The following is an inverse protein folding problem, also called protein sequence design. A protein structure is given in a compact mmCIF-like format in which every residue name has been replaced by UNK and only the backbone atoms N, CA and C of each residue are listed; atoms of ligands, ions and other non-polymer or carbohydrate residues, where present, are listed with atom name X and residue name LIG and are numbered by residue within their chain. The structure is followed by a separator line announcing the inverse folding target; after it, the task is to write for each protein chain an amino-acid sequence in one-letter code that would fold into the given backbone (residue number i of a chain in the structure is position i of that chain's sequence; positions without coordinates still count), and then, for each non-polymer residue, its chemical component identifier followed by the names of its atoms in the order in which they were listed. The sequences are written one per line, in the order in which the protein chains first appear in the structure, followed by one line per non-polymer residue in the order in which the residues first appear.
data_IF_925499292425
#
_entry.id   IF_925499292425
#
_cell.length_a   1.000
_cell.length_b   1.000
_cell.length_c   1.000
_cell.angle_alpha   90.00
_cell.angle_beta   90.00
_cell.angle_gamma   90.00
#
_symmetry.space_group_name_H-M   'P 1'
#
loop_
_entity.id
_entity.type
_entity.pdbx_description
1 polymer ?
#
# COMPACT_ATOMS: atom_id res chain seq x y z
N UNK A 1 2.26 80.99 19.08
CA UNK A 1 1.62 80.54 20.61
C UNK A 1 0.94 79.58 20.51
N UNK A 2 1.71 78.42 21.46
CA UNK A 2 1.03 77.58 21.83
C UNK A 2 -0.06 78.00 22.64
N UNK A 3 -1.31 76.98 22.39
CA UNK A 3 -2.47 76.71 23.22
C UNK A 3 -2.93 75.11 23.42
N UNK A 4 -2.53 74.60 24.56
CA UNK A 4 -2.74 73.32 25.23
C UNK A 4 -4.29 73.92 25.38
N UNK A 5 -5.22 72.37 25.68
CA UNK A 5 -6.12 72.52 26.29
C UNK A 5 -6.26 70.89 26.70
N UNK A 6 -6.41 70.77 27.85
CA UNK A 6 -6.61 69.40 28.80
C UNK A 6 -7.91 69.10 28.99
N UNK A 7 -8.52 67.88 28.45
CA UNK A 7 -9.52 67.62 28.31
C UNK A 7 -9.52 66.55 29.54
N UNK A 8 -10.58 66.39 30.40
CA UNK A 8 -10.62 66.44 31.98
C UNK A 8 -11.68 64.56 31.17
N UNK A 9 -11.15 63.50 32.07
CA UNK A 9 -11.98 62.28 32.08
C UNK A 9 -13.03 61.90 32.90
N UNK A 10 -14.09 61.70 32.40
CA UNK A 10 -15.20 60.77 33.37
C UNK A 10 -15.08 59.40 32.38
N UNK A 11 -15.62 58.45 33.25
CA UNK A 11 -16.04 57.05 33.10
C UNK A 11 -17.47 57.16 33.57
N UNK A 12 -18.22 56.32 32.58
CA UNK A 12 -19.39 55.63 33.06
C UNK A 12 -19.51 54.22 32.81
N UNK A 13 -19.56 54.08 34.09
CA UNK A 13 -19.71 52.48 34.38
C UNK A 13 -21.81 52.37 34.45
N UNK A 14 -21.52 51.35 33.54
CA UNK A 14 -22.94 50.36 33.50
C UNK A 14 -23.55 49.32 33.77
N UNK A 15 -23.97 48.77 34.43
CA UNK A 15 -24.52 48.05 35.33
C UNK A 15 -25.92 46.93 34.52
N UNK A 16 -25.16 46.15 34.00
CA UNK A 16 -26.77 45.26 33.04
C UNK A 16 -27.01 44.18 34.64
N UNK A 17 -28.19 44.34 34.42
CA UNK A 17 -28.72 43.26 35.71
C UNK A 17 -29.26 42.13 34.96
N UNK A 18 -29.22 40.76 35.37
CA UNK A 18 -29.81 39.54 34.47
C UNK A 18 -30.63 39.26 35.55
N UNK A 19 -32.06 38.74 34.00
CA UNK A 19 -32.76 38.35 34.72
C UNK A 19 -33.28 36.81 34.15
N UNK A 20 -33.49 35.56 34.91
CA UNK A 20 -33.71 34.21 35.04
C UNK A 20 -34.05 33.85 33.66
N UNK A 21 -33.46 33.02 32.58
CA UNK A 21 -34.21 32.36 31.58
C UNK A 21 -34.06 30.95 32.36
N UNK A 22 -34.97 30.30 32.88
CA UNK A 22 -34.97 28.83 32.70
C UNK A 22 -34.34 28.04 31.69
N UNK A 23 -33.28 27.85 31.04
CA UNK A 23 -33.01 26.67 29.89
C UNK A 23 -32.52 25.59 30.43
N UNK A 24 -33.56 24.53 29.89
CA UNK A 24 -33.00 23.29 29.84
C UNK A 24 -31.40 23.09 29.61
N UNK A 25 -30.91 22.13 30.42
CA UNK A 25 -29.63 21.40 30.22
C UNK A 25 -30.22 20.32 29.53
N UNK A 26 -29.66 20.44 28.41
CA UNK A 26 -29.03 19.04 27.35
C UNK A 26 -27.55 19.26 27.61
N UNK A 27 -27.20 17.99 28.20
CA UNK A 27 -25.59 18.04 28.73
C UNK A 27 -25.05 18.22 26.69
N UNK A 28 -24.41 19.17 26.16
CA UNK A 28 -23.45 19.23 25.38
C UNK A 28 -21.85 18.16 25.91
N UNK A 29 -22.22 16.72 25.08
CA UNK A 29 -20.91 16.08 25.22
C UNK A 29 -19.74 17.21 25.14
N UNK A 30 -19.08 17.13 26.33
CA UNK A 30 -17.52 18.32 25.50
C UNK A 30 -16.70 17.60 24.36
N UNK A 31 -17.01 18.68 23.22
CA UNK A 31 -15.35 18.45 22.43
C UNK A 31 -14.28 18.48 23.09
N UNK A 32 -13.42 17.48 23.97
CA UNK A 32 -12.13 18.12 24.58
C UNK A 32 -11.47 18.52 23.62
N UNK A 33 -10.67 19.52 23.56
CA UNK A 33 -9.07 19.75 22.54
C UNK A 33 -8.14 19.19 23.57
N UNK A 34 -7.68 17.82 22.69
CA UNK A 34 -6.43 17.48 23.60
C UNK A 34 -5.45 18.49 23.12
N UNK A 35 -4.89 19.47 23.93
CA UNK A 35 -4.14 19.63 23.65
C UNK A 35 -2.26 19.04 24.06
N UNK A 36 -1.76 19.11 22.22
CA UNK A 36 0.08 18.63 21.64
C UNK A 36 0.64 19.31 22.37
N UNK A 37 1.52 18.76 22.67
CA UNK A 37 3.29 19.59 22.66
C UNK A 37 4.08 19.86 21.54
N UNK A 38 3.20 19.08 20.14
CA UNK A 38 3.90 19.32 18.77
C UNK A 38 3.17 19.96 18.13
N UNK A 39 3.07 20.54 17.02
CA UNK A 39 2.30 21.31 16.25
C UNK A 39 1.27 19.68 15.78
N UNK A 40 -0.11 19.96 15.94
CA UNK A 40 -1.06 19.12 15.35
C UNK A 40 -2.37 20.13 14.54
N UNK A 41 -2.41 19.46 13.05
CA UNK A 41 -3.23 20.00 12.31
C UNK A 41 -4.28 19.36 12.36
N UNK A 42 -5.13 19.59 12.52
CA UNK A 42 -7.13 18.96 12.80
C UNK A 42 -7.46 18.66 11.24
N UNK A 43 -8.24 17.73 11.02
CA UNK A 43 -9.02 17.56 9.70
C UNK A 43 -9.76 18.69 9.11
N UNK A 44 -10.26 19.74 9.66
CA UNK A 44 -10.73 20.90 9.55
C UNK A 44 -9.60 21.64 9.12
N UNK A 45 -8.89 21.71 9.79
CA UNK A 45 -7.36 22.85 9.18
C UNK A 45 -6.63 22.26 8.09
N UNK A 46 -6.58 21.34 7.71
CA UNK A 46 -6.46 20.43 6.36
C UNK A 46 -7.39 20.56 5.55
N UNK A 47 -8.59 20.74 5.74
CA UNK A 47 -9.75 20.98 4.92
C UNK A 47 -9.83 19.31 4.10
N UNK A 48 -9.78 18.18 5.26
CA UNK A 48 -10.41 17.11 5.22
C UNK A 48 -12.10 17.18 4.58
N UNK A 49 -11.79 16.40 3.45
CA UNK A 49 -13.40 15.54 2.76
C UNK A 49 -13.79 15.18 4.29
N UNK A 50 -15.64 15.00 3.92
CA UNK A 50 -16.39 14.10 5.08
C UNK A 50 -15.80 12.62 4.86
N UNK A 51 -15.89 11.69 5.88
CA UNK A 51 -15.41 10.40 5.70
C UNK A 51 -16.96 9.55 4.62
N UNK A 52 -16.80 8.96 4.06
CA UNK A 52 -17.84 7.93 3.76
C UNK A 52 -19.11 7.12 4.69
N UNK A 53 -18.10 6.61 5.65
CA UNK A 53 -18.52 5.55 6.70
C UNK A 53 -17.12 6.01 7.90
N UNK A 54 -17.49 5.84 9.02
CA UNK A 54 -16.69 5.43 10.09
C UNK A 54 -17.27 4.28 10.87
N UNK A 55 -16.29 3.74 12.01
CA UNK A 55 -16.26 2.47 12.71
C UNK A 55 -15.27 2.57 13.82
N UNK A 56 -16.11 2.32 15.04
CA UNK A 56 -15.19 3.07 16.34
C UNK A 56 -14.49 1.74 16.23
N UNK A 57 -12.72 2.51 16.75
CA UNK A 57 -11.32 1.59 16.96
C UNK A 57 -11.66 1.20 18.23
N UNK A 58 -11.43 -0.09 18.69
CA UNK A 58 -11.24 -0.49 19.96
C UNK A 58 -9.70 -0.52 21.01
N UNK A 59 -9.87 0.67 21.48
CA UNK A 59 -8.86 0.83 22.16
C UNK A 59 -8.93 0.77 23.92
N UNK A 60 -7.70 0.76 24.04
CA UNK A 60 -6.24 0.52 23.90
C UNK A 60 -5.62 -0.66 23.07
N UNK A 61 -5.39 0.32 21.36
CA UNK A 61 -4.79 -0.47 20.41
C UNK A 61 -2.96 -1.37 21.13
N UNK A 62 -2.57 -2.65 21.04
CA UNK A 62 -1.31 -3.24 21.45
C UNK A 62 -0.18 -2.62 20.41
N UNK A 63 -0.49 -2.34 18.94
CA UNK A 63 0.20 -1.72 18.02
C UNK A 63 0.42 -0.53 17.38
N UNK A 64 1.53 0.04 16.65
CA UNK A 64 1.96 0.98 16.42
C UNK A 64 2.69 1.06 14.92
N UNK A 65 1.90 1.33 13.39
CA UNK A 65 2.43 0.76 12.61
C UNK A 65 2.63 1.77 11.77
N UNK A 66 4.14 2.15 12.01
CA UNK A 66 5.07 3.48 10.86
C UNK A 66 5.05 2.87 9.51
N UNK A 67 4.58 3.46 8.52
CA UNK A 67 4.38 3.89 7.45
C UNK A 67 5.30 5.28 6.27
N UNK A 68 5.28 4.79 5.26
CA UNK A 68 5.79 6.26 4.74
C UNK A 68 4.93 6.35 3.64
N UNK A 69 4.70 7.77 3.21
CA UNK A 69 3.59 7.34 1.62
C UNK A 69 3.74 7.30 0.53
N UNK A 70 5.55 7.57 0.42
CA UNK A 70 6.08 7.29 -0.63
C UNK A 70 6.16 8.21 -1.96
N UNK A 71 4.32 8.28 -2.25
CA UNK A 71 3.84 9.68 -2.93
C UNK A 71 2.36 9.52 -1.93
N UNK A 72 2.26 11.04 -1.91
CA UNK A 72 2.89 12.13 -2.03
C UNK A 72 4.41 12.35 -1.42
N UNK A 73 5.59 13.09 -1.98
CA UNK A 73 6.38 13.54 -2.04
C UNK A 73 7.07 13.74 -0.43
N UNK A 74 7.77 14.02 0.20
CA UNK A 74 7.87 15.30 1.51
C UNK A 74 7.36 16.29 0.91
N UNK A 75 6.77 17.06 2.37
CA UNK A 75 6.42 18.32 2.51
C UNK A 75 6.99 19.11 3.20
N UNK A 76 7.13 20.60 3.18
CA UNK A 76 8.26 21.38 4.26
C UNK A 76 7.31 22.34 4.69
N UNK A 77 6.44 22.84 4.32
CA UNK A 77 5.29 23.66 4.77
C UNK A 77 4.02 23.03 5.31
N UNK A 78 3.28 24.03 5.91
CA UNK A 78 1.97 24.02 5.88
C UNK A 78 0.79 23.29 5.00
N UNK A 79 1.01 24.20 4.08
CA UNK A 79 -0.15 24.27 2.80
C UNK A 79 0.01 23.15 2.08
N UNK A 80 2.12 22.60 1.53
CA UNK A 80 2.14 21.67 1.46
C UNK A 80 1.57 20.36 1.79
N UNK A 81 1.42 20.44 3.15
CA UNK A 81 1.38 19.11 3.81
C UNK A 81 -0.28 19.03 3.83
N UNK A 82 -0.70 20.12 4.24
CA UNK A 82 -2.18 19.68 4.01
C UNK A 82 -2.48 19.16 2.75
N UNK A 83 -1.93 20.37 1.63
CA UNK A 83 -2.16 19.20 0.01
C UNK A 83 -1.64 18.06 -0.13
N UNK A 84 -0.70 17.34 0.44
CA UNK A 84 -0.64 16.25 0.97
C UNK A 84 -1.44 15.11 1.42
N UNK A 85 -2.17 15.72 2.53
CA UNK A 85 -2.74 15.36 3.14
C UNK A 85 -4.52 14.83 2.38
N UNK A 86 -4.81 16.01 1.64
CA UNK A 86 -6.14 16.08 1.07
C UNK A 86 -5.87 14.95 -0.28
N UNK A 87 -4.03 15.19 -1.14
CA UNK A 87 -4.30 14.19 -2.26
C UNK A 87 -3.93 12.78 -1.40
N UNK A 88 -3.58 12.07 -0.51
CA UNK A 88 -3.38 10.97 0.19
C UNK A 88 -5.32 10.49 -0.19
N UNK A 89 -6.26 11.39 0.64
CA UNK A 89 -7.59 11.38 0.67
C UNK A 89 -7.93 11.27 -0.04
N UNK A 90 -8.24 11.68 -1.22
CA UNK A 90 -8.92 11.98 -2.37
C UNK A 90 -8.27 10.37 -3.10
N UNK A 91 -6.88 9.78 -3.26
CA UNK A 91 -6.36 8.72 -3.94
C UNK A 91 -7.16 7.29 -2.83
N UNK A 92 -7.38 7.12 -1.70
CA UNK A 92 -7.50 6.28 -0.75
C UNK A 92 -9.14 7.05 -1.76
N UNK A 93 -9.85 7.70 -1.42
CA UNK A 93 -11.48 7.82 -1.54
C UNK A 93 -12.10 7.12 -3.04
N UNK A 94 -11.17 8.21 -4.03
CA UNK A 94 -12.16 7.52 -5.02
C UNK A 94 -11.12 6.55 -5.87
N UNK A 95 -9.79 6.46 -5.34
CA UNK A 95 -8.92 5.84 -6.50
C UNK A 95 -9.84 4.44 -6.27
N UNK A 96 -9.13 4.16 -4.73
CA UNK A 96 -9.11 2.69 -4.11
C UNK A 96 -10.95 2.51 -3.24
N UNK A 97 -11.93 3.57 -3.31
CA UNK A 97 -13.48 3.47 -2.83
C UNK A 97 -13.35 3.17 -1.25
N UNK A 98 -12.20 3.48 -0.73
CA UNK A 98 -12.29 3.48 0.72
C UNK A 98 -13.31 4.62 1.59
N UNK A 99 -13.83 4.06 2.83
CA UNK A 99 -14.43 5.47 3.21
C UNK A 99 -13.48 6.77 3.46
N UNK A 100 -12.01 6.76 3.92
CA UNK A 100 -11.14 7.75 4.39
C UNK A 100 -9.73 7.11 3.82
N UNK A 101 -8.66 8.52 4.20
CA UNK A 101 -7.48 7.98 4.17
C UNK A 101 -7.09 7.06 4.74
N UNK A 102 -6.13 6.07 4.46
CA UNK A 102 -5.97 5.20 5.16
C UNK A 102 -5.13 5.41 6.64
N UNK A 103 -4.67 6.24 6.76
CA UNK A 103 -3.67 6.19 7.94
C UNK A 103 -4.84 6.79 9.28
N UNK A 104 -4.30 6.91 10.50
CA UNK A 104 -4.59 7.49 11.61
C UNK A 104 -4.48 8.86 12.20
N UNK A 105 -2.77 8.84 11.62
CA UNK A 105 -2.38 10.16 11.35
C UNK A 105 -1.04 10.22 10.24
N UNK A 106 -1.30 11.45 9.69
CA UNK A 106 0.09 11.99 8.78
C UNK A 106 1.41 12.86 9.22
N UNK A 107 2.31 12.72 8.99
CA UNK A 107 3.77 13.40 10.33
C UNK A 107 3.95 14.13 8.71
N UNK A 108 4.31 15.64 8.81
CA UNK A 108 4.49 16.39 7.52
C UNK A 108 6.72 16.42 8.06
N UNK A 109 7.47 16.61 7.06
CA UNK A 109 8.69 17.29 7.27
C UNK A 109 8.81 18.75 7.45
N UNK A 110 7.42 19.56 7.64
CA UNK A 110 7.64 20.75 8.35
C UNK A 110 7.30 20.54 10.01
N UNK A 111 6.99 18.85 10.76
CA UNK A 111 7.30 18.66 11.88
C UNK A 111 5.87 19.03 12.75
N UNK A 112 4.81 18.54 11.82
CA UNK A 112 3.53 18.81 12.19
C UNK A 112 2.84 17.10 12.32
N UNK A 113 1.97 17.05 12.92
CA UNK A 113 1.26 16.03 13.12
C UNK A 113 -0.06 16.28 12.40
N UNK A 114 -0.65 15.41 11.29
CA UNK A 114 -1.91 15.71 10.98
C UNK A 114 -3.13 14.80 10.85
N UNK A 115 -3.90 15.17 11.08
CA UNK A 115 -5.22 14.33 11.59
C UNK A 115 -5.58 13.94 10.83
N UNK A 116 -5.34 12.20 10.30
CA UNK A 116 -6.32 11.24 9.57
C UNK A 116 -7.37 10.96 10.31
N UNK A 117 -7.54 9.49 10.11
CA UNK A 117 -8.64 8.84 10.70
C UNK A 117 -8.78 9.72 12.09
N UNK A 118 -7.91 10.02 13.13
CA UNK A 118 -8.03 9.80 14.36
C UNK A 118 -7.78 8.96 15.14
N UNK A 119 -7.76 9.06 16.82
CA UNK A 119 -7.33 8.15 17.46
C UNK A 119 -8.89 6.69 17.89
N UNK A 120 -10.04 7.17 17.34
CA UNK A 120 -11.03 6.63 17.93
C UNK A 120 -11.90 5.76 16.36
N UNK A 121 -10.84 6.24 15.37
CA UNK A 121 -11.82 5.36 13.78
C UNK A 121 -10.97 4.39 13.51
N UNK A 122 -11.51 3.55 12.94
CA UNK A 122 -10.41 1.90 12.33
C UNK A 122 -9.96 2.55 11.63
N UNK A 123 -8.66 2.14 11.05
CA UNK A 123 -7.89 2.44 10.23
C UNK A 123 -7.68 1.48 8.55
N UNK A 124 -7.08 1.87 8.19
CA UNK A 124 -7.04 1.12 6.75
C UNK A 124 -5.90 0.74 6.01
N UNK A 125 -5.14 1.32 6.81
CA UNK A 125 -3.57 1.16 6.63
C UNK A 125 -2.85 -0.16 6.58
N UNK A 126 -3.28 -1.54 6.97
CA UNK A 126 -3.06 -2.39 6.73
C UNK A 126 -4.00 -3.52 7.01
N UNK A 127 -4.12 -4.16 6.27
CA UNK A 127 -4.93 -5.64 6.29
C UNK A 127 -4.63 -6.09 7.41
N UNK A 128 -5.70 -7.00 8.02
CA UNK A 128 -5.60 -7.98 9.49
C UNK A 128 -4.69 -6.85 10.70
N UNK A 129 -4.61 -5.71 10.56
CA UNK A 129 -3.85 -4.92 11.43
C UNK A 129 -5.19 -3.61 11.65
N UNK A 130 -5.99 -3.17 10.75
CA UNK A 130 -6.54 -1.72 10.99
C UNK A 130 -7.35 -2.24 12.47
N UNK A 131 -7.78 -2.73 13.04
CA UNK A 131 -8.31 -3.33 14.13
C UNK A 131 -7.68 -3.03 15.72
N UNK A 132 -6.61 -3.28 15.36
CA UNK A 132 -5.66 -3.56 16.60
C UNK A 132 -4.10 -2.47 16.43
N UNK A 133 -4.19 -1.36 15.85
CA UNK A 133 -3.31 -0.77 15.53
C UNK A 133 -3.68 1.00 15.27
N UNK A 134 -2.55 1.91 15.93
CA UNK A 134 -2.29 3.08 14.82
C UNK A 134 -1.58 2.96 13.74
N UNK A 135 -1.87 3.57 12.82
CA UNK A 135 -0.70 3.48 11.28
C UNK A 135 -1.01 5.07 11.52
N UNK A 136 0.51 5.18 11.14
CA UNK A 136 1.17 6.79 11.13
C UNK A 136 1.80 6.45 10.09
N UNK A 137 1.75 7.85 9.06
CA UNK A 137 2.37 7.84 8.10
C UNK A 137 3.18 9.23 7.94
N UNK A 138 4.71 8.61 7.78
CA UNK A 138 5.21 9.46 7.53
C UNK A 138 5.80 10.27 6.21
N UNK A 139 5.10 11.70 5.68
CA UNK A 139 4.89 12.29 4.33
C UNK A 139 6.27 11.82 4.15
N UNK A 140 6.52 11.25 2.91
CA UNK A 140 7.43 11.56 2.20
C UNK A 140 8.09 9.89 1.51
N UNK A 141 9.60 9.79 0.59
CA UNK A 141 10.18 8.31 0.59
C UNK A 141 11.50 8.47 1.39
N UNK A 142 11.22 7.43 2.44
CA UNK A 142 12.44 7.08 3.33
C UNK A 142 13.00 6.01 2.84
N UNK A 143 13.33 5.26 1.62
CA UNK A 143 13.77 4.06 1.38
C UNK A 143 14.79 4.16 1.37
N UNK A 144 15.81 5.52 1.41
CA UNK A 144 17.48 5.87 1.13
C UNK A 144 17.60 6.69 1.91
N UNK A 145 16.97 7.85 2.66
CA UNK A 145 16.81 8.75 3.17
C UNK A 145 15.94 9.12 4.66
N UNK A 146 16.62 9.32 5.90
CA UNK A 146 16.22 9.83 6.85
C UNK A 146 15.38 10.58 6.93
N UNK A 147 13.68 10.48 7.36
CA UNK A 147 12.95 12.17 7.54
C UNK A 147 13.52 12.86 8.24
N UNK A 148 13.10 14.26 7.94
CA UNK A 148 13.65 14.96 8.83
C UNK A 148 13.75 15.14 10.37
N UNK A 149 14.53 15.37 11.43
CA UNK A 149 14.72 15.33 12.92
C UNK A 149 12.94 15.41 13.46
N UNK A 150 12.62 16.74 12.85
CA UNK A 150 11.43 17.38 13.33
C UNK A 150 10.47 16.56 13.22
N UNK A 151 10.31 16.08 11.75
CA UNK A 151 9.34 15.14 11.34
C UNK A 151 9.53 13.55 12.20
N UNK A 152 10.72 13.14 13.06
CA UNK A 152 10.85 12.12 14.17
C UNK A 152 10.46 12.31 15.54
N UNK A 153 10.88 13.12 15.40
CA UNK A 153 10.25 13.90 16.96
C UNK A 153 8.77 14.04 17.13
N UNK A 154 8.13 14.11 16.37
CA UNK A 154 6.50 14.82 16.29
C UNK A 154 5.78 13.46 16.15
N UNK A 155 6.34 12.16 15.44
CA UNK A 155 6.25 11.02 15.59
C UNK A 155 5.89 10.46 16.86
N UNK A 156 7.45 10.73 17.46
CA UNK A 156 7.26 9.87 19.11
C UNK A 156 6.69 10.72 20.21
N UNK A 157 6.61 11.74 19.90
CA UNK A 157 5.44 12.73 20.73
C UNK A 157 4.35 12.21 20.43
N UNK A 158 3.51 11.80 19.43
CA UNK A 158 2.05 11.76 19.17
C UNK A 158 2.43 10.50 19.63
N UNK A 159 3.13 9.34 19.70
CA UNK A 159 2.92 8.08 20.41
C UNK A 159 2.67 8.32 21.73
N UNK A 160 3.40 8.88 22.39
CA UNK A 160 3.56 8.94 23.40
C UNK A 160 2.34 9.82 24.02
N UNK A 161 2.08 10.83 23.26
CA UNK A 161 0.96 11.92 23.65
C UNK A 161 -0.47 10.19 23.54
N UNK A 162 -0.57 9.26 22.74
CA UNK A 162 -1.49 7.99 22.17
C UNK A 162 -2.11 6.92 23.45
N UNK A 163 -0.22 7.12 24.18
CA UNK A 163 -0.01 5.88 25.12
C UNK A 163 -0.76 7.31 26.16
N UNK A 164 -0.69 8.36 26.85
CA UNK A 164 -0.95 9.24 28.35
C UNK A 164 -2.66 9.18 27.60
N UNK A 165 -3.31 9.57 27.01
CA UNK A 165 -4.67 9.47 26.43
C UNK A 165 -5.31 8.26 26.37
N UNK A 166 -4.30 7.14 26.74
CA UNK A 166 -5.25 5.79 26.80
C UNK A 166 -5.41 4.97 25.03
N UNK A 167 -4.97 5.39 24.35
CA UNK A 167 -5.28 5.20 22.73
C UNK A 167 -4.32 4.16 22.59
N UNK A 168 -3.35 3.94 22.99
CA UNK A 168 -1.96 2.92 22.95
C UNK A 168 -1.54 2.03 24.04
N UNK A 169 -1.64 1.61 24.25
CA UNK A 169 -1.23 0.42 25.34
C UNK A 169 -0.19 0.85 25.68
N UNK A 170 0.43 1.15 27.06
CA UNK A 170 1.62 1.51 27.90
C UNK A 170 2.90 0.21 27.02
N UNK A 171 2.80 -1.01 26.97
CA UNK A 171 3.47 -1.95 26.63
C UNK A 171 3.75 -2.35 25.16
N UNK A 172 2.81 -1.23 24.09
CA UNK A 172 2.48 -1.12 22.64
C UNK A 172 4.10 -1.69 22.03
N UNK A 173 3.60 -2.68 21.19
CA UNK A 173 4.89 -2.51 19.89
C UNK A 173 4.91 -1.88 18.47
N UNK A 174 6.00 -1.35 18.66
CA UNK A 174 6.15 -0.32 17.27
C UNK A 174 6.84 -1.02 16.35
N UNK A 175 6.30 -1.31 15.57
CA UNK A 175 6.88 -1.88 14.08
C UNK A 175 6.41 -1.17 12.78
N UNK A 176 7.44 -1.70 11.70
CA UNK A 176 7.00 -1.43 10.36
C UNK A 176 5.83 -1.92 9.52
N UNK A 177 5.20 -1.47 8.45
CA UNK A 177 4.10 -2.06 8.06
C UNK A 177 4.55 -3.20 7.15
N UNK A 178 6.51 -3.27 7.12
CA UNK A 178 6.99 -4.54 5.95
C UNK A 178 6.47 -5.76 6.99
N UNK A 179 6.22 -5.51 8.32
CA UNK A 179 6.84 -6.78 9.28
C UNK A 179 5.05 -7.59 9.34
N UNK A 180 4.04 -6.42 8.58
CA UNK A 180 2.86 -7.58 8.55
C UNK A 180 2.00 -7.19 7.51
N UNK A 181 2.79 -6.95 6.21
CA UNK A 181 2.33 -7.10 5.09
C UNK A 181 3.82 -6.86 4.15
N UNK A 182 3.26 -7.96 2.83
CA UNK A 182 4.39 -7.48 2.36
C UNK A 182 4.96 -6.16 1.13
N UNK A 183 5.37 -5.84 1.77
CA UNK A 183 6.05 -4.41 1.23
C UNK A 183 6.76 -3.69 1.71
N UNK A 184 7.53 -2.70 0.92
CA UNK A 184 8.78 -1.57 1.30
C UNK A 184 8.62 -1.09 2.03
N UNK A 185 7.13 -0.71 2.66
CA UNK A 185 7.14 0.30 3.41
C UNK A 185 7.95 -0.05 4.83
N UNK A 186 8.44 0.69 5.57
CA UNK A 186 8.39 2.26 5.83
C UNK A 186 9.32 3.03 4.52
N UNK A 187 10.48 1.86 4.18
CA UNK A 187 11.41 2.48 3.19
C UNK A 187 12.85 1.95 4.20
N UNK A 188 13.89 1.43 3.79
CA UNK A 188 15.01 0.95 4.75
C UNK A 188 15.22 1.92 5.42
N UNK A 189 15.45 3.58 5.25
CA UNK A 189 16.31 3.81 5.83
C UNK A 189 15.46 4.42 6.93
N UNK A 190 14.17 4.35 6.85
CA UNK A 190 13.10 4.68 7.69
C UNK A 190 12.62 3.25 9.15
N UNK A 191 12.71 2.59 8.41
CA UNK A 191 12.94 1.55 8.98
C UNK A 191 14.01 0.68 9.82
N UNK A 192 15.14 0.97 9.39
CA UNK A 192 16.23 1.43 10.60
C UNK A 192 16.57 1.99 11.49
N UNK A 193 15.77 3.17 11.08
CA UNK A 193 15.88 4.15 12.29
C UNK A 193 15.11 3.79 13.78
N UNK A 194 13.67 3.33 13.31
CA UNK A 194 12.87 2.89 14.24
C UNK A 194 13.27 1.52 15.03
N UNK A 195 14.10 1.24 14.32
CA UNK A 195 14.58 0.14 15.37
C UNK A 195 15.36 0.30 16.06
N UNK A 196 15.93 1.54 16.55
CA UNK A 196 16.27 2.20 17.32
C UNK A 196 15.39 2.85 18.48
N UNK A 197 14.44 3.28 17.96
CA UNK A 197 13.39 4.15 19.06
C UNK A 197 12.75 2.88 19.87
N UNK A 198 11.83 3.67 20.72
CA UNK A 198 11.35 2.71 21.82
C UNK A 198 10.48 1.76 21.85
N UNK A 199 9.83 0.90 22.35
CA UNK A 199 8.79 -0.31 22.17
C UNK A 199 9.22 -0.88 20.58
N UNK A 200 10.13 -0.56 19.84
CA UNK A 200 10.51 -1.49 18.52
C UNK A 200 10.38 -2.42 18.92
N UNK A 201 10.00 -3.46 18.10
CA UNK A 201 9.60 -4.88 18.37
C UNK A 201 10.11 -5.94 17.62
N UNK A 202 11.15 -6.48 16.96
CA UNK A 202 11.66 -6.90 16.22
C UNK A 202 10.68 -8.07 15.50
N UNK A 203 9.83 -8.95 16.60
CA UNK A 203 8.45 -9.83 16.31
C UNK A 203 7.10 -8.94 16.27
N UNK A 204 6.51 -8.76 14.70
CA UNK A 204 6.74 -10.36 13.85
C UNK A 204 7.81 -9.53 13.10
N UNK A 205 8.67 -10.69 12.52
CA UNK A 205 9.87 -10.46 11.59
C UNK A 205 9.04 -10.32 10.60
N UNK A 206 7.95 -11.17 9.87
CA UNK A 206 7.24 -10.30 9.01
C UNK A 206 6.01 -10.99 8.61
N UNK A 207 4.86 -10.61 8.22
CA UNK A 207 3.79 -10.76 7.70
C UNK A 207 3.29 -12.51 8.26
N UNK A 208 4.41 -13.27 7.94
CA UNK A 208 4.07 -14.92 8.37
C UNK A 208 3.91 -15.08 9.63
N UNK A 209 4.32 -14.48 10.85
CA UNK A 209 4.46 -14.66 11.98
C UNK A 209 3.17 -14.35 12.59
N UNK A 210 2.35 -13.90 11.90
CA UNK A 210 0.91 -13.41 12.64
C UNK A 210 0.13 -13.73 13.68
N UNK A 211 -0.05 -15.33 12.79
CA UNK A 211 -0.62 -16.34 13.69
C UNK A 211 -0.26 -16.66 15.12
N UNK A 212 0.80 -16.68 15.43
CA UNK A 212 1.51 -16.71 16.52
C UNK A 212 1.84 -15.51 17.47
N UNK A 213 1.36 -14.07 16.90
CA UNK A 213 1.22 -12.90 17.87
C UNK A 213 -0.47 -13.00 18.76
N UNK A 214 0.26 -13.45 20.72
CA UNK A 214 -0.61 -13.38 21.10
C UNK A 214 -1.49 -12.29 21.33
N UNK A 215 -0.83 -11.09 20.85
CA UNK A 215 -1.62 -9.61 21.07
C UNK A 215 -2.92 -9.64 19.70
N UNK A 216 -2.68 -10.52 18.72
CA UNK A 216 -3.81 -10.86 17.63
C UNK A 216 -5.40 -11.04 18.61
N UNK A 217 -6.65 -10.56 18.46
CA UNK A 217 -7.54 -11.25 18.73
C UNK A 217 -7.80 -12.57 17.89
N UNK A 218 -8.58 -13.59 18.83
CA UNK A 218 -8.77 -15.13 17.67
C UNK A 218 -9.53 -14.62 15.93
N UNK A 219 -10.33 -13.72 16.28
CA UNK A 219 -11.42 -13.40 15.13
C UNK A 219 -10.47 -12.71 13.99
N UNK A 220 -9.05 -11.98 14.22
CA UNK A 220 -7.94 -11.34 13.25
C UNK A 220 -7.50 -12.56 12.62
N UNK A 221 -6.91 -13.45 13.98
CA UNK A 221 -6.37 -15.11 13.27
C UNK A 221 -7.08 -15.57 12.73
N UNK A 222 -8.37 -16.20 12.48
CA UNK A 222 -9.33 -16.53 11.66
C UNK A 222 -9.93 -15.69 10.16
N UNK A 223 -9.43 -14.44 10.38
CA UNK A 223 -9.39 -13.90 9.21
C UNK A 223 -8.03 -14.03 8.74
N UNK A 224 -7.10 -14.08 9.32
CA UNK A 224 -5.28 -14.33 8.62
C UNK A 224 -5.53 -16.11 7.70
N UNK A 225 -5.92 -16.58 8.83
CA UNK A 225 -6.19 -18.44 7.89
C UNK A 225 -6.95 -18.46 7.03
N UNK A 226 -8.26 -17.33 6.81
CA UNK A 226 -8.82 -17.69 5.57
C UNK A 226 -10.26 -18.72 6.21
N UNK A 227 -11.57 -17.76 5.99
CA UNK A 227 -12.83 -18.38 5.72
C UNK A 227 -12.62 -20.00 5.84
N UNK A 228 -12.75 -20.32 7.05
CA UNK A 228 -13.33 -21.74 7.38
C UNK A 228 -14.78 -22.27 8.12
N UNK A 229 -15.62 -21.79 7.35
CA UNK A 229 -16.84 -22.31 7.34
C UNK A 229 -17.75 -22.98 6.04
N UNK A 230 -17.25 -23.87 5.59
CA UNK A 230 -18.48 -24.75 4.88
C UNK A 230 -18.97 -25.50 6.33
N UNK A 231 -20.32 -25.71 6.01
CA UNK A 231 -21.01 -26.51 7.30
C UNK A 231 -20.82 -27.90 7.05
N UNK A 232 -19.91 -28.72 7.44
CA UNK A 232 -19.43 -30.33 7.37
C UNK A 232 -21.34 -31.06 6.97
N UNK A 233 -21.63 -31.07 5.98
CA UNK A 233 -22.60 -31.79 5.89
C UNK A 233 -23.02 -32.58 4.16
N UNK A 234 -22.00 -32.94 3.31
CA UNK A 234 -22.80 -33.80 2.64
C UNK A 234 -21.65 -34.70 1.81
N UNK A 235 -21.19 -35.75 2.22
CA UNK A 235 -19.49 -36.43 1.52
C UNK A 235 -20.47 -36.96 0.51
N UNK A 236 -19.54 -36.85 -0.40
CA UNK A 236 -19.18 -37.09 -2.16
C UNK A 236 -18.11 -36.76 -2.72
N UNK A 237 -17.52 -38.06 -2.12
CA UNK A 237 -16.08 -38.22 -3.20
C UNK A 237 -15.39 -37.15 -4.37
N UNK A 238 -14.67 -36.40 -4.29
CA UNK A 238 -14.33 -35.97 -5.28
C UNK A 238 -12.94 -36.81 -5.31
N UNK A 239 -13.11 -37.02 -6.56
CA UNK A 239 -12.18 -38.37 -7.13
C UNK A 239 -10.80 -37.67 -7.31
N UNK A 240 -9.61 -37.55 -6.93
CA UNK A 240 -8.25 -37.67 -7.39
C UNK A 240 -7.89 -37.66 -8.74
N UNK A 241 -8.61 -37.03 -9.82
CA UNK A 241 -8.13 -37.17 -11.04
C UNK A 241 -8.75 -35.47 -11.97
N UNK A 242 -7.33 -35.04 -11.70
CA UNK A 242 -7.14 -34.42 -12.48
C UNK A 242 -5.27 -33.84 -12.48
N UNK A 243 -5.01 -35.19 -13.69
CA UNK A 243 -3.89 -34.75 -14.64
C UNK A 243 -3.90 -33.51 -14.84
N UNK A 244 -2.22 -32.86 -14.80
CA UNK A 244 -1.63 -32.13 -15.81
C UNK A 244 -2.33 -31.79 -17.37
N UNK A 245 -3.35 -30.74 -17.47
CA UNK A 245 -3.51 -30.05 -18.59
C UNK A 245 -1.88 -29.70 -19.23
N UNK A 246 -1.53 -31.12 -19.96
CA UNK A 246 -0.38 -30.82 -20.62
C UNK A 246 -1.34 -31.03 -22.31
N UNK A 247 -2.24 -30.22 -22.35
CA UNK A 247 -2.36 -30.08 -24.25
C UNK A 247 -1.72 -29.08 -25.02
N UNK A 248 -1.31 -29.80 -25.80
CA UNK A 248 -0.32 -29.25 -26.86
C UNK A 248 -1.21 -29.04 -28.20
N UNK A 249 -2.34 -28.31 -27.85
CA UNK A 249 -3.63 -27.82 -28.80
C UNK A 249 -4.00 -26.44 -28.64
N UNK A 250 -3.26 -25.80 -28.50
CA UNK A 250 -4.54 -24.59 -28.16
C UNK A 250 -3.65 -23.47 -29.66
N UNK A 251 -2.98 -23.95 -30.61
CA UNK A 251 -2.95 -23.00 -31.76
C UNK A 251 -1.71 -22.16 -31.52
N UNK A 252 -1.31 -21.79 -30.89
CA UNK A 252 -0.66 -20.98 -30.07
C UNK A 252 0.93 -21.66 -30.40
N UNK A 253 1.44 -20.34 -31.08
CA UNK A 253 3.11 -20.61 -31.18
C UNK A 253 3.73 -19.71 -30.04
N UNK A 254 3.73 -20.24 -28.98
CA UNK A 254 4.64 -19.06 -27.93
C UNK A 254 5.75 -20.24 -27.36
N UNK A 255 6.81 -20.11 -27.41
CA UNK A 255 8.05 -20.46 -26.77
C UNK A 255 7.81 -20.08 -25.36
N UNK A 256 7.60 -21.16 -24.72
CA UNK A 256 7.12 -20.92 -23.26
C UNK A 256 7.77 -21.62 -22.75
N UNK A 257 8.77 -21.54 -21.58
CA UNK A 257 9.83 -21.56 -20.37
C UNK A 257 9.02 -22.02 -19.31
N UNK A 258 9.07 -23.00 -18.86
CA UNK A 258 8.26 -23.66 -17.28
C UNK A 258 9.30 -23.12 -16.56
N UNK A 259 9.00 -23.02 -14.70
CA UNK A 259 10.02 -23.01 -14.04
C UNK A 259 11.00 -23.91 -13.94
N UNK A 260 11.05 -24.72 -14.19
CA UNK A 260 12.23 -26.29 -14.44
C UNK A 260 12.73 -26.28 -15.22
N UNK A 261 12.91 -25.40 -16.24
CA UNK A 261 13.37 -25.06 -17.35
C UNK A 261 14.51 -23.85 -17.48
N UNK A 262 14.01 -22.88 -16.77
CA UNK A 262 14.91 -21.97 -16.41
C UNK A 262 15.63 -21.99 -15.44
N UNK A 263 15.46 -23.48 -14.10
CA UNK A 263 15.76 -23.55 -12.53
C UNK A 263 15.21 -22.51 -11.63
N UNK A 264 14.41 -22.78 -11.94
CA UNK A 264 13.08 -21.91 -11.05
C UNK A 264 13.51 -22.59 -9.22
N UNK A 265 13.99 -21.37 -8.17
CA UNK A 265 13.42 -21.93 -7.18
C UNK A 265 12.11 -21.94 -6.76
N UNK A 266 12.11 -23.08 -5.95
CA UNK A 266 11.03 -23.17 -5.32
C UNK A 266 10.13 -22.32 -4.58
N UNK A 267 8.68 -21.90 -4.50
CA UNK A 267 8.38 -20.62 -4.17
C UNK A 267 8.37 -20.54 -2.51
N UNK A 268 8.47 -19.92 -1.54
CA UNK A 268 8.69 -20.33 -0.37
C UNK A 268 7.07 -20.00 0.24
N UNK A 269 6.03 -19.53 -0.52
CA UNK A 269 4.91 -19.43 -0.36
C UNK A 269 3.55 -18.98 -1.62
N UNK A 270 2.75 -19.35 -1.62
CA UNK A 270 1.91 -19.20 -2.62
C UNK A 270 0.51 -18.86 -2.40
N UNK A 271 -0.21 -17.98 -3.07
CA UNK A 271 -1.81 -17.40 -2.56
C UNK A 271 -2.07 -17.64 -4.22
N UNK A 272 -3.53 -18.28 -4.31
CA UNK A 272 -4.63 -18.71 -5.14
C UNK A 272 -4.91 -17.40 -5.89
N UNK A 273 -4.97 -16.70 -6.89
CA UNK A 273 -5.54 -15.99 -7.84
C UNK A 273 -6.81 -16.28 -8.05
N UNK A 274 -7.95 -15.60 -7.64
CA UNK A 274 -9.09 -15.78 -8.00
C UNK A 274 -9.60 -15.45 -9.94
N UNK A 275 -9.71 -16.27 -10.50
CA UNK A 275 -9.41 -16.60 -11.91
C UNK A 275 -11.20 -16.77 -12.50
N UNK A 276 -11.57 -15.68 -14.01
CA UNK A 276 -10.76 -14.98 -14.39
C UNK A 276 -10.28 -13.64 -13.74
N UNK A 277 -9.09 -13.33 -14.31
CA UNK A 277 -8.80 -12.11 -13.50
C UNK A 277 -9.28 -10.77 -14.76
N UNK A 278 -9.76 -9.93 -14.20
CA UNK A 278 -10.14 -8.22 -15.15
C UNK A 278 -8.96 -7.58 -15.54
N UNK A 279 -7.82 -7.67 -14.69
CA UNK A 279 -6.16 -6.92 -15.45
C UNK A 279 -5.03 -7.38 -15.69
N UNK A 280 -4.46 -6.88 -16.59
CA UNK A 280 -2.76 -6.55 -16.57
C UNK A 280 -2.24 -5.67 -16.11
N UNK A 281 -1.18 -6.28 -15.94
CA UNK A 281 0.20 -4.81 -15.72
C UNK A 281 1.27 -5.09 -16.59
N UNK A 282 1.67 -4.03 -17.09
CA UNK A 282 3.00 -4.19 -18.05
C UNK A 282 4.23 -3.68 -17.37
N UNK A 283 5.11 -5.05 -17.11
CA UNK A 283 6.73 -4.16 -16.53
C UNK A 283 7.37 -3.97 -17.70
N UNK A 284 8.39 -3.64 -16.74
CA UNK A 284 9.68 -3.74 -17.54
C UNK A 284 11.10 -4.08 -15.98
N UNK A 285 12.08 -4.53 -16.46
CA UNK A 285 13.04 -5.34 -15.14
C UNK A 285 13.57 -4.21 -15.13
N UNK A 286 14.04 -3.03 -15.67
CA UNK A 286 15.39 -2.34 -15.63
C UNK A 286 16.49 -2.50 -15.88
N UNK A 287 16.72 -3.93 -15.99
CA UNK A 287 18.41 -4.68 -16.38
C UNK A 287 18.96 -4.22 -16.93
N UNK A 288 19.95 -3.74 -17.07
CA UNK A 288 21.02 -3.41 -18.57
C UNK A 288 22.66 -4.74 -17.70
N UNK A 289 22.78 -5.69 -18.81
CA UNK A 289 22.33 -5.53 -20.10
C UNK A 289 21.12 -6.48 -20.02
N UNK A 290 20.47 -6.23 -21.35
CA UNK A 290 19.21 -7.32 -21.99
C UNK A 290 19.70 -8.70 -21.96
N UNK A 291 19.12 -9.74 -21.62
CA UNK A 291 19.22 -10.85 -22.73
C UNK A 291 18.59 -11.22 -23.87
N UNK A 292 19.40 -11.79 -24.72
CA UNK A 292 19.23 -11.93 -26.39
C UNK A 292 19.17 -12.98 -26.57
N UNK A 293 19.15 -14.10 -25.78
CA UNK A 293 19.49 -15.96 -26.47
C UNK A 293 18.70 -16.57 -24.85
N UNK A 294 18.48 -17.79 -25.09
CA UNK A 294 17.67 -18.74 -24.11
C UNK A 294 18.30 -18.83 -22.76
N UNK A 295 19.69 -18.91 -22.82
CA UNK A 295 20.23 -18.98 -21.90
C UNK A 295 20.47 -18.09 -20.90
N UNK A 296 21.01 -16.99 -21.71
CA UNK A 296 21.22 -15.76 -21.18
C UNK A 296 19.71 -14.78 -20.44
N UNK A 297 18.75 -15.25 -20.99
CA UNK A 297 17.10 -14.91 -20.57
C UNK A 297 16.98 -15.94 -19.19
N UNK A 298 17.52 -17.20 -18.85
CA UNK A 298 17.35 -17.98 -18.07
C UNK A 298 18.07 -17.42 -16.61
N UNK A 299 19.40 -17.08 -16.97
CA UNK A 299 20.20 -16.32 -16.22
C UNK A 299 19.11 -14.86 -15.94
N UNK A 300 18.54 -14.16 -16.43
CA UNK A 300 17.85 -13.25 -16.08
C UNK A 300 16.89 -13.09 -14.92
N UNK A 301 15.81 -14.28 -15.58
CA UNK A 301 15.05 -14.87 -14.60
C UNK A 301 15.41 -15.51 -13.31
N UNK A 302 16.10 -16.24 -12.83
CA UNK A 302 16.82 -16.63 -11.73
C UNK A 302 17.85 -15.33 -11.30
N UNK A 303 18.61 -14.21 -11.99
CA UNK A 303 18.89 -13.11 -10.94
C UNK A 303 17.57 -12.09 -10.16
N UNK A 304 16.53 -12.63 -11.33
CA UNK A 304 15.43 -11.21 -10.87
C UNK A 304 14.70 -12.10 -9.39
N UNK A 305 14.74 -13.48 -9.57
CA UNK A 305 13.94 -14.36 -8.61
C UNK A 305 14.70 -14.36 -7.21
N UNK A 306 16.26 -14.05 -7.64
CA UNK A 306 17.00 -14.14 -6.38
C UNK A 306 17.03 -12.63 -5.79
N UNK A 307 17.03 -12.01 -6.41
CA UNK A 307 16.92 -10.43 -6.22
C UNK A 307 15.24 -10.19 -5.23
N UNK A 308 14.39 -10.75 -6.16
CA UNK A 308 13.32 -10.52 -5.10
C UNK A 308 12.79 -11.52 -3.86
N UNK A 309 13.84 -12.81 -3.53
CA UNK A 309 13.62 -13.83 -2.44
C UNK A 309 14.84 -13.11 -1.87
N UNK A 310 15.84 -13.09 -2.31
CA UNK A 310 17.02 -13.01 -1.03
C UNK A 310 16.93 -11.12 -0.47
N UNK A 311 16.63 -10.50 -1.25
CA UNK A 311 17.03 -9.41 -1.30
C UNK A 311 15.52 -8.62 -0.48
N UNK A 312 14.27 -8.88 -1.52
CA UNK A 312 12.82 -8.03 -0.93
C UNK A 312 12.62 -9.07 0.14
N UNK A 313 12.39 -10.23 0.39
CA UNK A 313 12.04 -11.27 1.32
C UNK A 313 10.63 -11.25 0.93
N UNK A 314 10.35 -11.72 -1.19
CA UNK A 314 9.69 -12.00 -1.78
C UNK A 314 9.09 -13.43 -1.62
N UNK A 315 8.17 -14.06 -1.62
CA UNK A 315 8.08 -15.55 -1.31
C UNK A 315 8.43 -16.14 -3.05
N UNK A 316 8.78 -15.35 -3.88
CA UNK A 316 9.10 -15.74 -5.12
C UNK A 316 9.14 -14.67 -6.07
N UNK A 317 9.74 -14.40 -6.99
CA UNK A 317 9.75 -13.95 -8.41
C UNK A 317 8.42 -12.99 -8.83
N UNK A 318 8.39 -11.76 -8.32
CA UNK A 318 7.24 -10.81 -8.31
C UNK A 318 6.39 -10.85 -9.16
N UNK A 319 6.75 -12.02 -10.48
CA UNK A 319 5.87 -11.36 -11.59
C UNK A 319 5.05 -12.65 -12.16
N UNK A 320 3.90 -12.91 -12.84
CA UNK A 320 3.26 -13.80 -13.13
C UNK A 320 4.40 -14.50 -14.41
N UNK A 321 4.43 -13.85 -15.13
CA UNK A 321 5.26 -14.05 -16.48
C UNK A 321 6.27 -13.00 -16.63
N UNK A 322 7.40 -13.19 -17.07
CA UNK A 322 8.83 -12.55 -18.04
C UNK A 322 9.03 -13.04 -19.33
N UNK A 323 9.19 -12.09 -20.22
CA UNK A 323 9.25 -12.01 -21.55
C UNK A 323 10.74 -11.77 -22.19
N UNK A 324 11.42 -12.20 -21.90
CA UNK A 324 12.99 -12.32 -22.98
C UNK A 324 13.04 -11.99 -24.12
N UNK A 325 14.39 -11.23 -24.36
CA UNK A 325 14.50 -10.63 -26.27
C UNK A 325 14.64 -11.65 -26.93
N UNK A 326 14.90 -12.82 -26.91
CA UNK A 326 14.93 -14.33 -27.49
C UNK A 326 13.22 -14.71 -27.87
N UNK A 327 12.22 -13.91 -27.07
CA UNK A 327 10.62 -13.92 -27.79
C UNK A 327 9.80 -14.72 -26.73
N UNK A 328 10.38 -15.78 -25.83
CA UNK A 328 10.33 -16.37 -25.19
C UNK A 328 9.46 -16.35 -23.55
N UNK A 329 8.33 -16.40 -23.45
CA UNK A 329 7.51 -16.66 -22.16
C UNK A 329 8.15 -17.17 -21.06
N UNK A 330 8.74 -16.58 -20.25
CA UNK A 330 8.99 -17.38 -18.89
C UNK A 330 7.95 -17.34 -17.77
N UNK A 331 7.46 -18.82 -17.72
CA UNK A 331 6.61 -19.18 -16.02
C UNK A 331 7.55 -18.30 -14.64
N UNK A 332 6.76 -16.66 -14.43
CA UNK A 332 7.43 -16.25 -13.14
C UNK A 332 6.32 -17.56 -11.91
N UNK A 333 5.33 -16.70 -11.38
CA UNK A 333 4.75 -17.03 -10.80
C UNK A 333 2.92 -17.95 -11.48
N UNK A 334 3.34 -17.59 -12.81
CA UNK A 334 2.01 -18.61 -13.78
C UNK A 334 0.59 -18.15 -13.51
N UNK A 335 -0.28 -18.66 -13.75
CA UNK A 335 -1.62 -18.05 -13.66
C UNK A 335 -2.32 -17.61 -12.58
N UNK A 336 -2.72 -19.35 -11.75
CA UNK A 336 -2.71 -19.41 -10.60
C UNK A 336 -2.67 -19.32 -9.64
N UNK A 337 -1.62 -18.03 -9.49
CA UNK A 337 -0.47 -17.30 -8.44
C UNK A 337 -0.78 -15.96 -8.25
N UNK A 338 -1.24 -15.16 -7.32
CA UNK A 338 -0.75 -13.59 -7.27
C UNK A 338 0.66 -13.45 -7.27
N UNK A 339 0.59 -12.44 -8.26
CA UNK A 339 2.05 -11.76 -7.95
C UNK A 339 2.32 -10.72 -6.63
N UNK A 340 3.93 -10.36 -6.81
CA UNK A 340 4.17 -9.22 -5.76
C UNK A 340 4.48 -7.74 -6.82
N UNK A 341 3.78 -7.56 -8.06
CA UNK A 341 4.78 -6.72 -8.85
C UNK A 341 3.91 -5.37 -8.64
N UNK A 342 2.12 -5.36 -8.16
CA UNK A 342 1.96 -3.55 -8.13
C UNK A 342 1.27 -3.68 -6.83
N UNK A 343 1.25 -3.29 -5.91
CA UNK A 343 0.45 -2.96 -4.62
C UNK A 343 -1.31 -2.91 -4.71
N UNK A 344 -1.76 -3.53 -4.14
CA UNK A 344 -3.15 -3.46 -4.39
C UNK A 344 -3.62 -4.10 -5.95
N UNK A 345 -2.84 -4.26 -6.80
CA UNK A 345 -3.22 -4.71 -8.22
C UNK A 345 -2.64 -6.09 -8.17
N UNK A 346 -1.88 -6.99 -7.35
CA UNK A 346 -1.40 -7.86 -6.71
C UNK A 346 -2.29 -9.11 -7.06
N UNK A 347 -3.70 -9.01 -6.20
CA UNK A 347 -5.17 -10.22 -6.15
C UNK A 347 -5.85 -9.91 -7.26
N UNK A 348 -5.75 -9.34 -8.51
CA UNK A 348 -6.77 -8.81 -9.09
C UNK A 348 -6.40 -8.62 -10.85
N UNK A 349 -4.64 -8.86 -10.83
CA UNK A 349 -4.30 -9.09 -12.03
C UNK A 349 -3.11 -9.90 -12.44
N UNK A 350 -2.89 -10.15 -13.61
CA UNK A 350 -1.75 -10.94 -14.21
C UNK A 350 -0.74 -9.82 -14.25
N UNK A 351 0.43 -10.39 -14.30
CA UNK A 351 1.64 -9.22 -13.99
C UNK A 351 3.14 -9.83 -15.38
N UNK A 352 3.10 -8.84 -16.31
CA UNK A 352 4.10 -9.23 -17.37
C UNK A 352 5.27 -8.36 -17.75
N UNK A 353 6.22 -8.78 -17.13
CA UNK A 353 7.71 -8.10 -16.97
C UNK A 353 8.22 -8.67 -18.91
N UNK A 354 8.65 -7.46 -19.20
CA UNK A 354 9.33 -7.75 -20.35
C UNK A 354 10.87 -7.25 -20.00
N UNK A 355 11.71 -8.43 -19.99
CA UNK A 355 13.24 -8.37 -19.19
C UNK A 355 14.01 -7.40 -19.90
N UNK A 356 14.80 -6.33 -19.40
CA UNK A 356 15.62 -5.22 -19.93
C UNK A 356 14.60 -3.97 -19.47
N UNK A 357 15.42 -2.86 -20.46
CA UNK A 357 15.02 -1.02 -19.84
C UNK A 357 14.36 -0.58 -21.39
N UNK A 358 13.51 -0.46 -21.08
CA UNK A 358 12.84 0.34 -22.24
C UNK A 358 12.17 1.71 -22.56
N UNK A 359 13.23 2.41 -21.52
CA UNK A 359 12.49 3.55 -21.28
C UNK A 359 12.86 4.31 -22.78
N UNK A 360 14.03 4.22 -23.79
CA UNK A 360 14.60 4.86 -24.87
C UNK A 360 14.12 3.79 -26.12
N UNK A 361 14.18 2.70 -25.82
CA UNK A 361 14.15 1.52 -27.06
C UNK A 361 12.62 1.03 -26.74
N UNK A 362 11.81 1.27 -28.17
CA UNK A 362 10.84 -0.06 -27.51
C UNK A 362 11.17 -1.38 -28.26
N UNK A 363 10.56 -2.61 -27.23
CA UNK A 363 10.54 -3.71 -27.08
C UNK A 363 11.17 -4.25 -28.72
N UNK A 364 11.81 -5.68 -28.48
CA UNK A 364 11.74 -6.11 -29.97
C UNK A 364 10.52 -7.08 -30.61
N UNK A 365 10.18 -7.13 -31.76
CA UNK A 365 9.10 -7.28 -32.53
C UNK A 365 8.42 -8.61 -31.63
N UNK A 366 9.39 -9.55 -31.59
CA UNK A 366 9.49 -11.55 -30.35
C UNK A 366 8.61 -11.04 -29.33
N UNK A 367 9.36 -9.91 -28.63
CA UNK A 367 8.83 -9.98 -27.53
C UNK A 367 7.21 -9.45 -27.06
N UNK A 368 6.92 -8.46 -27.93
CA UNK A 368 5.61 -7.68 -28.30
C UNK A 368 4.72 -8.94 -29.02
N UNK A 369 4.98 -9.89 -29.76
CA UNK A 369 4.39 -10.62 -30.49
C UNK A 369 4.20 -11.85 -29.26
N UNK A 370 5.47 -12.39 -28.45
CA UNK A 370 5.03 -12.91 -27.13
C UNK A 370 3.85 -12.81 -26.50
N UNK A 371 3.86 -11.27 -25.69
CA UNK A 371 2.66 -11.23 -24.73
C UNK A 371 1.83 -11.39 -25.31
N UNK A 372 1.26 -10.75 -26.60
CA UNK A 372 0.09 -10.78 -27.06
C UNK A 372 -0.44 -12.24 -27.41
N UNK A 373 0.30 -12.91 -27.87
CA UNK A 373 -0.11 -14.32 -27.87
C UNK A 373 -0.64 -14.69 -26.53
N UNK A 374 0.58 -14.53 -25.63
CA UNK A 374 0.25 -15.06 -24.01
C UNK A 374 -1.22 -14.63 -23.47
N UNK A 375 -1.69 -13.13 -23.63
CA UNK A 375 -3.03 -12.48 -23.57
C UNK A 375 -4.20 -12.89 -24.36
N UNK A 376 -4.05 -13.36 -25.71
CA UNK A 376 -4.85 -14.21 -25.93
C UNK A 376 -5.18 -15.41 -25.60
N UNK A 377 -4.20 -16.58 -25.19
CA UNK A 377 -3.80 -17.57 -24.77
C UNK A 377 -4.52 -17.90 -23.38
N UNK A 378 -4.76 -16.59 -22.80
CA UNK A 378 -5.00 -16.23 -21.47
C UNK A 378 -6.79 -16.21 -21.31
N UNK A 379 -6.93 -15.07 -22.44
CA UNK A 379 -8.61 -14.79 -22.68
C UNK A 379 -9.34 -16.52 -22.67
N UNK A 380 -8.55 -17.26 -24.05
CA UNK A 380 -9.04 -18.59 -24.30
C UNK A 380 -9.58 -19.72 -23.58
N UNK A 381 -8.04 -19.51 -22.61
CA UNK A 381 -8.09 -20.44 -21.60
C UNK A 381 -8.85 -20.23 -20.31
N UNK A 382 -9.52 -18.59 -20.19
CA UNK A 382 -10.43 -18.67 -19.17
C UNK A 382 -9.30 -17.97 -18.01
N UNK A 383 -8.62 -17.82 -18.29
CA UNK A 383 -7.41 -16.93 -17.16
C UNK A 383 -7.60 -15.18 -16.86
N UNK A 384 -8.01 -14.86 -18.33
CA UNK A 384 -8.46 -13.51 -18.07
C UNK A 384 -9.83 -13.10 -18.73
N UNK A 385 -10.49 -12.28 -18.07
CA UNK A 385 -11.67 -12.00 -18.81
C UNK A 385 -11.62 -11.53 -19.98
N UNK A 386 -12.54 -12.18 -21.06
CA UNK A 386 -12.65 -11.63 -22.38
C UNK A 386 -12.51 -9.50 -22.70
N UNK A 387 -12.88 -9.12 -21.60
CA UNK A 387 -12.71 -7.48 -21.46
C UNK A 387 -11.76 -6.93 -20.37
N UNK A 388 -10.91 -7.94 -20.33
CA UNK A 388 -9.16 -7.68 -19.26
C UNK A 388 -9.30 -5.81 -19.39
N UNK A 389 -8.25 -5.28 -18.64
CA UNK A 389 -8.04 -3.99 -18.73
C UNK A 389 -6.56 -4.21 -18.65
N UNK A 390 -5.91 -3.53 -19.94
CA UNK A 390 -4.14 -3.71 -19.56
C UNK A 390 -3.62 -2.04 -19.20
N UNK A 391 -3.43 -2.33 -18.51
CA UNK A 391 -2.09 -1.21 -17.66
C UNK A 391 -0.77 -1.62 -17.69
N UNK A 392 -0.23 -0.34 -17.73
CA UNK A 392 1.27 -0.45 -17.62
C UNK A 392 1.39 -0.17 -15.56
N UNK A 393 2.91 -0.33 -15.33
CA UNK A 393 3.02 -0.44 -13.96
C UNK A 393 3.16 1.37 -13.21
N UNK A 394 2.86 1.88 -14.69
CA UNK A 394 3.29 3.56 -14.18
C UNK A 394 1.82 4.04 -13.79
N UNK A 395 0.96 3.07 -14.24
CA UNK A 395 -0.82 3.87 -14.10
C UNK A 395 -1.21 3.19 -12.71
N UNK A 396 -0.66 2.28 -12.44
CA UNK A 396 -1.14 2.18 -10.84
C UNK A 396 -0.53 1.97 -9.66
N UNK A 397 1.24 3.12 -10.61
CA UNK A 397 2.01 3.26 -9.20
C UNK A 397 2.90 4.53 -9.86
N UNK A 398 3.43 5.22 -9.03
CA UNK A 398 4.27 5.96 -9.20
C UNK A 398 5.93 6.00 -9.67
N UNK A 399 6.17 4.93 -10.79
CA UNK A 399 7.36 4.61 -11.24
C UNK A 399 7.33 5.16 -12.76
N UNK A 400 8.33 5.03 -13.00
CA UNK A 400 9.22 4.80 -14.18
C UNK A 400 8.96 3.43 -15.23
N UNK A 401 8.27 2.56 -14.45
CA UNK A 401 7.94 1.15 -15.14
C UNK A 401 6.74 1.40 -15.90
N UNK A 402 6.76 0.94 -17.51
CA UNK A 402 8.09 0.19 -17.86
C UNK A 402 8.37 0.29 -18.73
N UNK A 403 8.73 1.81 -18.71
CA UNK A 403 9.74 2.68 -19.50
C UNK A 403 9.17 3.26 -20.81
N UNK A 404 9.19 4.44 -20.99
CA UNK A 404 8.43 5.64 -22.13
C UNK A 404 8.04 5.05 -23.80
N UNK A 405 9.14 4.23 -23.77
CA UNK A 405 8.75 3.86 -25.33
C UNK A 405 8.20 2.30 -25.19
N UNK A 406 8.34 1.19 -23.86
CA UNK A 406 7.51 0.51 -24.36
C UNK A 406 5.57 0.95 -23.61
N UNK A 407 5.74 1.93 -22.63
CA UNK A 407 4.17 2.52 -22.04
C UNK A 407 3.69 3.34 -23.75
N UNK A 408 4.58 3.80 -24.33
CA UNK A 408 3.82 4.36 -25.82
C UNK A 408 3.22 2.94 -26.64
N UNK A 409 4.00 2.17 -26.21
CA UNK A 409 3.48 1.35 -27.53
C UNK A 409 2.26 0.55 -26.97
N UNK A 410 2.51 0.31 -25.35
CA UNK A 410 1.32 -0.65 -25.21
C UNK A 410 0.00 0.57 -25.21
N UNK A 411 0.24 1.55 -24.77
CA UNK A 411 -0.74 2.45 -25.22
C UNK A 411 -1.98 2.08 -26.15
N UNK A 412 -1.35 1.73 -27.91
CA UNK A 412 -1.71 1.24 -28.70
C UNK A 412 -2.47 -0.32 -29.19
N UNK A 413 -2.76 -0.80 -27.89
CA UNK A 413 -3.23 -2.18 -27.93
C UNK A 413 -4.59 -1.92 -27.23
N UNK A 414 -5.29 -2.67 -27.66
CA UNK A 414 -7.04 -3.03 -27.82
C UNK A 414 -7.70 -2.92 -26.65
N UNK A 415 -6.82 -3.66 -25.39
CA UNK A 415 -7.43 -3.48 -24.19
C UNK A 415 -6.74 -2.81 -23.35
N UNK A 416 -6.02 -1.55 -23.84
CA UNK A 416 -5.19 -0.68 -22.97
C UNK A 416 -6.36 0.64 -22.32
N UNK A 417 -6.24 0.58 -21.18
CA UNK A 417 -7.11 1.22 -20.27
C UNK A 417 -6.39 2.65 -20.19
N UNK A 418 -7.18 4.02 -20.70
CA UNK A 418 -6.56 5.37 -20.22
C UNK A 418 -6.56 5.55 -18.55
N UNK A 419 -5.61 5.66 -17.94
CA UNK A 419 -6.12 6.62 -16.91
C UNK A 419 -6.72 7.96 -17.29
N UNK A 420 -7.61 8.17 -17.12
CA UNK A 420 -7.84 9.79 -17.12
C UNK A 420 -7.56 10.87 -16.17
#
# INVERSE_FOLDING_TARGET
MMMSYVIVLSCVIASVVAMPGIYNIAESVDNEVHTYNFPFVTREQWQARTPRKTTPLNTPVPFVVIHHSYIPAACYDKEKCCGAMRSMQDYHMDGHGWWDIGYHFGVGSDGAAYEGRGWETLGAHSLHFNSVSIGICLIGDWRFELPPAEQRKTTMALIAAGVELGFIKPDYKLIGHRQVRATECPGDALFNEIKTWDHYSPYPHSHHDLLDLEELPVSVKELIRGNGTVPVYLSSTYDSKQESKNKNQTGYIIPFVKREEWLARNPEDTYPLEIPVPYVVIHHTSTVPRCDNRESCKDCMQQIQNYHMDVMGWWDIGYNFGVGSDGAVYEGRGWDYLGAKALHFNAVSIGITFIGNWSLEVPPKKQLTAVKTLLQAGVDLGYLTPQYRLLAHRDVRNTQCPGDALYREIQSWGHYLYPY
#
